data_IF_210492532438
#
_entry.id   IF_210492532438
#
_cell.length_a   1.000
_cell.length_b   1.000
_cell.length_c   1.000
_cell.angle_alpha   90.00
_cell.angle_beta   90.00
_cell.angle_gamma   90.00
#
_symmetry.space_group_name_H-M   'P 1'
#
loop_
_entity.id
_entity.type
_entity.pdbx_description
1 polymer ?
#
# COMPACT_ATOMS: atom_id res chain seq x y z
N UNK A 1 9.70 -9.56 4.60
CA UNK A 1 9.67 -8.40 4.19
C UNK A 1 9.54 -7.10 5.50
N UNK A 2 9.20 -6.14 5.19
CA UNK A 2 8.66 -5.29 6.26
C UNK A 2 7.88 -4.24 5.29
N UNK A 3 6.94 -3.75 6.03
CA UNK A 3 6.42 -2.84 5.17
C UNK A 3 7.24 -1.29 5.25
N UNK A 4 6.66 -0.32 4.09
CA UNK A 4 7.32 0.57 3.47
C UNK A 4 6.73 1.77 4.91
N UNK A 5 6.80 3.02 4.48
CA UNK A 5 6.48 4.30 4.45
C UNK A 5 5.29 4.51 3.90
N UNK A 6 5.20 4.26 2.36
CA UNK A 6 4.20 4.25 1.49
C UNK A 6 2.89 3.39 2.07
N UNK A 7 3.24 2.04 2.49
CA UNK A 7 2.62 1.25 2.79
C UNK A 7 2.25 1.69 4.35
N UNK A 8 2.82 2.06 5.21
CA UNK A 8 2.45 2.86 6.54
C UNK A 8 1.27 3.89 6.10
N UNK A 9 1.56 4.82 5.65
CA UNK A 9 0.88 6.29 4.77
C UNK A 9 -0.71 5.90 4.40
N UNK A 10 -0.90 4.78 3.28
CA UNK A 10 -1.97 4.31 2.87
C UNK A 10 -2.72 3.50 4.00
N UNK A 11 -2.18 2.80 5.68
CA UNK A 11 -2.72 2.82 6.27
C UNK A 11 -3.45 4.39 7.35
N UNK A 12 -3.10 4.77 7.59
CA UNK A 12 -2.76 6.20 8.26
C UNK A 12 -4.08 6.21 7.54
N UNK A 13 -4.09 6.79 6.38
CA UNK A 13 -5.29 7.20 5.34
C UNK A 13 -6.36 6.73 5.93
N UNK A 14 -6.94 5.45 5.96
CA UNK A 14 -8.09 4.43 6.22
C UNK A 14 -8.53 4.71 7.43
N UNK A 15 -7.64 4.50 8.72
CA UNK A 15 -7.36 4.28 9.90
C UNK A 15 -8.22 5.61 11.21
N UNK A 16 -7.20 6.78 10.09
CA UNK A 16 -7.43 8.10 10.85
C UNK A 16 -6.91 7.85 11.98
N UNK A 17 -6.24 9.22 12.81
CA UNK A 17 -5.34 9.77 14.10
C UNK A 17 -6.60 10.30 14.78
N UNK A 18 -6.31 9.31 16.18
CA UNK A 18 -6.86 9.59 17.46
C UNK A 18 -5.60 9.52 18.74
N UNK A 19 -5.37 10.72 19.18
CA UNK A 19 -4.76 11.21 20.26
C UNK A 19 -5.15 10.75 21.45
N UNK A 20 -6.35 10.97 21.76
CA UNK A 20 -6.74 10.50 23.13
C UNK A 20 -7.54 9.11 23.37
N UNK A 21 -7.28 8.48 23.74
CA UNK A 21 -7.81 7.42 24.70
C UNK A 21 -9.26 6.98 24.15
N UNK A 22 -10.07 6.47 23.29
CA UNK A 22 -11.71 6.31 23.43
C UNK A 22 -12.50 5.11 23.25
N UNK A 23 -13.08 4.77 23.21
CA UNK A 23 -14.28 3.40 23.35
C UNK A 23 -15.09 3.35 22.26
N UNK A 24 -15.04 2.94 20.57
CA UNK A 24 -16.28 2.80 20.22
C UNK A 24 -17.30 2.36 20.64
N UNK A 25 -17.80 1.18 21.24
CA UNK A 25 -18.83 0.92 22.46
C UNK A 25 -18.17 0.64 23.69
N UNK A 26 -19.04 0.89 24.53
CA UNK A 26 -19.17 1.05 25.96
C UNK A 26 -18.68 -0.32 26.63
N UNK A 27 -19.01 -0.94 25.51
CA UNK A 27 -19.19 -2.93 25.82
C UNK A 27 -17.74 -2.89 25.66
N UNK A 28 -16.58 -2.87 24.97
CA UNK A 28 -15.63 -2.97 24.83
C UNK A 28 -14.58 -2.96 26.12
N UNK A 29 -13.44 -4.10 26.20
CA UNK A 29 -13.06 -4.55 27.33
C UNK A 29 -11.57 -3.07 27.64
N UNK A 30 -11.28 -2.85 26.42
CA UNK A 30 -10.00 -1.93 26.21
C UNK A 30 -10.70 -0.70 25.62
N UNK A 31 -9.56 0.30 25.50
CA UNK A 31 -9.67 1.87 24.89
C UNK A 31 -9.11 1.52 23.65
N UNK A 32 -8.91 2.54 22.74
CA UNK A 32 -8.51 2.44 21.39
C UNK A 32 -7.65 4.00 20.96
N UNK A 33 -6.36 3.64 20.50
CA UNK A 33 -6.02 5.40 20.63
C UNK A 33 -4.66 5.11 19.26
N UNK A 34 -4.51 6.29 18.59
CA UNK A 34 -3.92 6.42 17.32
C UNK A 34 -4.07 5.58 16.58
N UNK A 35 -3.82 5.25 15.22
CA UNK A 35 -4.30 4.80 14.15
C UNK A 35 -5.18 3.23 14.79
N UNK A 36 -6.05 2.91 15.45
CA UNK A 36 -6.61 2.17 15.92
C UNK A 36 -6.11 1.04 16.89
N UNK A 37 -4.90 0.94 17.25
CA UNK A 37 -4.08 0.40 18.57
C UNK A 37 -5.22 -0.06 19.55
N UNK A 38 -5.58 -0.94 20.02
CA UNK A 38 -6.47 -1.30 20.91
C UNK A 38 -5.40 -2.86 21.62
N UNK A 39 -5.91 -1.81 23.23
CA UNK A 39 -5.24 -3.11 23.65
C UNK A 39 -5.36 -2.65 25.48
N UNK A 40 -4.91 -3.68 26.48
CA UNK A 40 -4.48 -3.23 27.96
C UNK A 40 -3.70 -2.21 28.44
N UNK A 41 -2.83 -1.92 27.50
CA UNK A 41 -2.27 -0.40 27.79
C UNK A 41 -2.63 0.61 27.64
N UNK A 42 -3.83 0.42 26.92
CA UNK A 42 -4.53 2.11 26.78
C UNK A 42 -5.49 2.23 27.98
N UNK A 43 -4.91 3.17 28.96
CA UNK A 43 -5.66 4.03 29.83
C UNK A 43 -6.69 4.68 29.58
N UNK A 44 -7.74 5.26 30.32
CA UNK A 44 -9.23 5.84 29.61
C UNK A 44 -8.80 6.93 29.65
N UNK A 45 -7.77 8.07 30.24
CA UNK A 45 -7.46 9.19 30.24
C UNK A 45 -6.22 9.95 29.32
N UNK A 46 -5.47 8.83 28.47
CA UNK A 46 -4.49 8.81 27.59
C UNK A 46 -4.61 9.22 26.60
N UNK A 47 -3.39 10.16 26.72
CA UNK A 47 -2.92 11.22 25.26
C UNK A 47 -2.13 10.96 24.70
N UNK A 48 -1.49 10.73 23.75
CA UNK A 48 -0.28 10.55 22.91
C UNK A 48 0.57 11.55 21.64
N UNK A 49 1.56 11.53 21.46
CA UNK A 49 1.78 12.36 20.71
C UNK A 49 1.11 11.29 19.00
N UNK A 50 1.94 11.92 17.94
CA UNK A 50 1.65 11.67 16.31
C UNK A 50 2.59 10.64 16.30
N UNK A 51 4.00 11.30 17.04
CA UNK A 51 4.84 9.81 16.25
C UNK A 51 5.18 8.72 17.66
N UNK A 52 4.33 9.18 18.70
CA UNK A 52 3.96 7.86 19.89
C UNK A 52 2.87 6.65 18.64
N UNK A 53 1.94 7.61 17.75
CA UNK A 53 1.19 7.04 17.53
C UNK A 53 1.65 6.22 16.16
N UNK A 54 2.46 7.02 15.74
CA UNK A 54 3.02 6.05 14.69
C UNK A 54 4.16 4.85 14.92
N UNK A 55 4.78 5.14 16.31
CA UNK A 55 5.74 4.11 17.23
C UNK A 55 4.53 2.54 16.93
N UNK A 56 3.11 3.34 17.93
CA UNK A 56 2.32 2.10 17.75
C UNK A 56 1.82 1.19 16.64
N UNK A 57 1.65 2.31 15.73
CA UNK A 57 0.96 1.81 14.50
C UNK A 57 1.82 0.75 14.07
N UNK A 58 3.42 1.08 13.73
CA UNK A 58 4.62 0.31 13.32
C UNK A 58 4.85 -1.10 13.98
N UNK A 59 4.62 -1.16 15.58
CA UNK A 59 4.59 -2.24 16.17
C UNK A 59 3.04 -3.16 15.98
N UNK A 60 2.22 -2.43 15.75
CA UNK A 60 0.78 -3.08 15.43
C UNK A 60 0.71 -3.94 13.93
N UNK A 61 1.30 -3.09 12.75
CA UNK A 61 1.45 -4.07 11.73
C UNK A 61 2.28 -5.41 11.68
N UNK A 62 3.38 -5.71 12.23
CA UNK A 62 4.43 -6.85 12.70
C UNK A 62 3.62 -7.55 12.71
N UNK A 63 2.55 -8.26 13.29
CA UNK A 63 1.65 -9.15 13.21
C UNK A 63 1.17 -9.70 11.99
N UNK A 64 0.64 -8.52 11.03
CA UNK A 64 -0.03 -8.40 9.62
C UNK A 64 1.38 -9.01 8.98
N UNK A 65 2.52 -8.10 8.79
CA UNK A 65 3.51 -8.78 8.09
C UNK A 65 4.17 -9.73 7.70
N UNK A 66 4.14 -10.49 8.86
CA UNK A 66 4.05 -12.12 9.35
C UNK A 66 2.82 -13.07 8.70
N UNK A 67 1.74 -12.30 8.87
CA UNK A 67 0.99 -13.32 7.97
C UNK A 67 0.79 -13.40 6.45
N UNK A 68 2.05 -12.10 5.84
CA UNK A 68 2.07 -11.65 4.46
C UNK A 68 3.26 -12.56 4.16
N UNK A 69 3.68 -12.68 4.97
CA UNK A 69 5.45 -13.23 4.85
C UNK A 69 5.49 -15.00 5.23
N UNK A 70 3.65 -15.01 5.50
CA UNK A 70 3.94 -16.61 5.33
C UNK A 70 3.79 -17.35 3.81
N UNK A 71 3.35 -16.03 2.59
CA UNK A 71 3.37 -16.82 1.27
C UNK A 71 4.57 -16.33 0.95
N UNK A 72 5.77 -16.02 1.51
CA UNK A 72 6.98 -15.94 0.61
C UNK A 72 6.88 -16.64 -0.69
N UNK A 73 6.71 -17.85 -1.12
CA UNK A 73 6.63 -18.63 -2.30
C UNK A 73 6.06 -17.26 -3.63
N UNK A 74 5.13 -16.36 -3.32
CA UNK A 74 4.60 -15.52 -4.27
C UNK A 74 5.77 -14.49 -4.77
N UNK A 75 7.12 -14.37 -3.90
CA UNK A 75 7.86 -13.28 -4.09
C UNK A 75 7.39 -11.87 -4.40
N UNK A 76 6.46 -11.31 -3.71
CA UNK A 76 5.71 -10.30 -3.54
C UNK A 76 6.71 -9.33 -3.78
N UNK A 77 6.41 -8.34 -4.60
CA UNK A 77 7.18 -6.66 -5.11
C UNK A 77 7.17 -5.87 -3.60
N UNK A 78 7.70 -4.49 -3.37
CA UNK A 78 7.29 -3.92 -1.90
C UNK A 78 5.76 -3.44 -2.29
N UNK A 79 5.75 -2.92 -3.68
CA UNK A 79 4.11 -2.22 -3.68
C UNK A 79 2.96 -3.31 -2.85
N UNK A 80 3.41 -4.33 -3.51
CA UNK A 80 2.07 -5.48 -2.88
C UNK A 80 2.59 -6.17 -1.77
N UNK A 81 3.57 -6.22 -1.04
CA UNK A 81 3.65 -6.60 0.41
C UNK A 81 2.87 -5.20 0.79
N UNK A 82 3.03 -4.07 0.78
CA UNK A 82 2.80 -3.01 1.63
C UNK A 82 0.79 -3.04 1.14
N UNK A 83 0.14 -3.20 0.04
CA UNK A 83 -1.16 -2.98 -0.19
C UNK A 83 -1.54 -4.47 0.60
N UNK A 84 -0.95 -5.68 0.53
CA UNK A 84 -1.52 -6.82 1.25
C UNK A 84 -1.34 -6.75 2.78
N UNK A 85 -0.49 -5.91 3.59
CA UNK A 85 -0.36 -5.59 4.92
C UNK A 85 -1.42 -4.52 5.64
N UNK A 86 -1.75 -3.56 4.54
CA UNK A 86 -2.68 -3.07 4.82
C UNK A 86 -3.99 -3.24 4.76
N UNK A 87 -4.51 -4.24 3.68
CA UNK A 87 -5.43 -5.35 3.84
C UNK A 87 -5.63 -6.16 4.89
N UNK A 88 -4.44 -6.92 4.95
CA UNK A 88 -4.55 -7.58 6.09
C UNK A 88 -4.56 -7.11 7.39
N UNK A 89 -3.84 -5.60 7.78
CA UNK A 89 -4.75 -5.02 9.00
C UNK A 89 -5.85 -4.56 9.19
N UNK A 90 -6.83 -4.24 8.05
CA UNK A 90 -8.00 -4.33 7.70
C UNK A 90 -9.00 -5.64 8.03
N UNK A 91 -8.77 -6.66 7.53
CA UNK A 91 -9.76 -7.84 7.19
C UNK A 91 -9.25 -8.98 8.51
N UNK A 92 -7.93 -8.71 8.95
CA UNK A 92 -6.83 -10.01 9.97
C UNK A 92 -6.16 -10.84 9.05
N UNK A 93 -6.21 -10.80 7.95
CA UNK A 93 -4.78 -12.18 6.96
C UNK A 93 -5.65 -12.01 5.81
N UNK A 94 -4.49 -12.94 4.56
CA UNK A 94 -4.87 -12.64 2.95
C UNK A 94 -5.01 -14.02 2.69
N UNK A 95 -5.48 -14.92 3.91
CA UNK A 95 -5.61 -16.65 3.80
C UNK A 95 -6.66 -16.78 2.57
N UNK A 96 -7.67 -15.83 2.88
CA UNK A 96 -9.09 -16.21 1.78
C UNK A 96 -9.11 -15.28 0.31
N UNK A 97 -7.83 -14.12 0.90
CA UNK A 97 -7.83 -13.43 -0.54
C UNK A 97 -6.31 -14.48 -1.68
N UNK A 98 -5.81 -14.88 -1.25
CA UNK A 98 -4.64 -16.12 -1.79
C UNK A 98 -5.20 -16.93 -1.83
N UNK A 99 -6.66 -17.73 -1.49
CA UNK A 99 -7.21 -19.08 -1.91
C UNK A 99 -5.95 -19.91 -0.86
N UNK A 100 -5.23 -19.79 0.38
CA UNK A 100 -4.39 -20.38 0.99
C UNK A 100 -3.38 -20.72 0.09
N UNK A 101 -2.91 -19.83 -0.90
CA UNK A 101 -1.84 -20.01 -1.56
C UNK A 101 -2.03 -20.55 -2.82
N UNK A 102 -3.66 -20.39 -3.62
CA UNK A 102 -3.52 -21.23 -4.97
C UNK A 102 -3.67 -20.46 -6.13
N UNK A 103 -3.98 -18.89 -5.32
CA UNK A 103 -4.45 -17.52 -6.68
C UNK A 103 -3.31 -17.85 -7.34
N UNK A 104 -3.05 -16.74 -8.52
CA UNK A 104 -1.99 -16.04 -9.42
C UNK A 104 -2.13 -14.61 -8.57
N UNK A 105 -0.77 -14.23 -8.65
CA UNK A 105 -1.13 -12.54 -8.81
C UNK A 105 -2.15 -11.95 -9.10
N UNK A 106 -2.52 -12.03 -10.37
CA UNK A 106 -3.47 -10.97 -11.40
C UNK A 106 -4.99 -11.80 -10.46
N UNK A 107 -4.97 -12.75 -9.90
CA UNK A 107 -6.16 -13.19 -9.45
C UNK A 107 -6.25 -12.70 -7.74
N UNK A 108 -4.95 -12.85 -7.20
CA UNK A 108 -5.38 -11.99 -5.90
C UNK A 108 -5.52 -10.32 -6.23
N UNK A 109 -4.62 -9.56 -7.70
CA UNK A 109 -5.26 -8.15 -7.24
C UNK A 109 -6.46 -7.90 -8.05
N UNK A 110 -7.40 -8.62 -8.74
CA UNK A 110 -8.51 -8.86 -9.20
C UNK A 110 -9.42 -9.13 -8.12
N UNK A 111 -9.28 -9.88 -6.94
CA UNK A 111 -10.28 -10.41 -5.80
C UNK A 111 -10.10 -9.12 -4.45
N UNK A 112 -8.99 -8.39 -4.53
CA UNK A 112 -9.11 -7.40 -3.64
C UNK A 112 -10.42 -6.89 -3.20
N UNK A 113 -11.06 -6.00 -4.83
CA UNK A 113 -11.88 -5.08 -5.09
C UNK A 113 -13.28 -5.64 -4.05
N UNK A 114 -13.30 -6.90 -4.26
CA UNK A 114 -13.88 -7.80 -3.30
C UNK A 114 -14.59 -7.81 -1.93
N UNK A 115 -14.20 -6.96 -1.58
CA UNK A 115 -13.78 -7.03 0.26
C UNK A 115 -14.36 -5.40 0.78
N UNK A 116 -15.52 -5.62 0.26
CA UNK A 116 -16.17 -3.78 0.40
C UNK A 116 -17.36 -3.72 1.52
N UNK A 117 -17.74 -4.94 1.84
CA UNK A 117 -18.59 -5.06 3.33
C UNK A 117 -18.54 -5.37 4.13
N UNK A 118 -19.64 -4.81 4.65
CA UNK A 118 -19.61 -5.11 6.63
C UNK A 118 -21.10 -5.17 6.70
N UNK A 119 -21.48 -6.49 7.92
CA UNK A 119 -22.92 -6.45 8.26
C UNK A 119 -23.77 -6.36 6.92
N UNK A 120 -23.43 -7.34 6.05
CA UNK A 120 -23.97 -7.75 4.43
C UNK A 120 -24.14 -6.48 3.56
N UNK A 121 -23.95 -5.55 4.33
CA UNK A 121 -23.71 -4.25 3.04
C UNK A 121 -22.63 -3.69 2.97
N UNK A 122 -22.68 -3.24 1.51
CA UNK A 122 -21.45 -2.56 0.78
C UNK A 122 -21.16 -0.83 1.45
N UNK A 123 -19.76 -0.77 2.43
CA UNK A 123 -19.51 0.61 2.17
C UNK A 123 -18.57 1.06 2.21
N UNK A 124 -19.12 2.47 1.40
CA UNK A 124 -17.96 3.17 0.51
C UNK A 124 -16.81 3.69 1.19
N UNK A 125 -16.28 3.81 2.38
CA UNK A 125 -15.07 3.55 2.64
C UNK A 125 -14.12 2.59 2.49
N UNK A 126 -14.71 1.99 2.66
CA UNK A 126 -14.53 0.01 2.30
C UNK A 126 -14.01 -0.11 0.72
N UNK A 127 -14.95 0.33 -0.35
CA UNK A 127 -15.00 0.89 -1.82
C UNK A 127 -13.66 1.31 -1.94
N UNK A 128 -13.23 2.56 -1.51
CA UNK A 128 -12.32 3.54 -1.64
C UNK A 128 -10.84 3.04 -0.91
N UNK A 129 -11.09 2.42 -0.14
CA UNK A 129 -9.93 1.35 0.63
C UNK A 129 -9.74 0.66 -0.49
N UNK A 130 -10.38 -0.16 -0.87
CA UNK A 130 -9.73 -1.57 -1.96
C UNK A 130 -9.56 -1.28 -3.10
N UNK A 131 -9.97 -0.03 -3.22
CA UNK A 131 -9.20 0.78 -4.93
C UNK A 131 -7.70 1.33 -4.83
N UNK A 132 -7.41 2.04 -3.32
CA UNK A 132 -6.50 2.80 -2.86
C UNK A 132 -5.33 1.27 -3.02
N UNK A 133 -5.36 0.10 -2.26
CA UNK A 133 -4.90 -1.23 -2.24
C UNK A 133 -4.68 -1.41 -3.12
N UNK A 134 -5.28 -1.87 -3.89
CA UNK A 134 -5.31 -2.22 -5.55
C UNK A 134 -4.47 -1.72 -6.35
N UNK A 135 -5.04 -0.18 -6.67
CA UNK A 135 -4.07 0.62 -7.07
C UNK A 135 -2.30 0.36 -6.62
N UNK A 136 -2.02 0.40 -5.66
CA UNK A 136 -0.51 -0.03 -4.55
C UNK A 136 -0.02 -1.57 -5.48
N UNK A 137 -1.17 -2.40 -5.30
CA UNK A 137 -0.65 -3.44 -5.27
C UNK A 137 -0.25 -3.87 -7.08
N UNK A 138 -0.62 -3.14 -7.95
CA UNK A 138 -0.60 -3.44 -9.51
C UNK A 138 0.34 -2.34 -9.98
N UNK A 139 0.82 -1.46 -8.73
CA UNK A 139 1.38 -0.19 -9.24
C UNK A 139 3.16 -1.22 -9.38
N UNK A 140 3.85 -0.81 -10.86
CA UNK A 140 5.34 -1.65 -10.74
C UNK A 140 6.11 -1.03 -9.85
N UNK A 141 7.27 -1.86 -9.24
CA UNK A 141 8.31 -1.11 -8.86
C UNK A 141 9.46 -0.45 -9.65
N UNK A 142 9.53 0.45 -9.73
CA UNK A 142 10.85 1.20 -10.70
C UNK A 142 11.74 0.73 -10.61
N UNK A 143 12.07 -0.38 -11.26
CA UNK A 143 13.81 -0.92 -11.19
C UNK A 143 14.75 0.24 -11.34
N UNK A 144 14.90 0.45 -10.12
CA UNK A 144 16.25 1.49 -10.15
C UNK A 144 17.98 0.59 -10.78
N UNK A 145 17.64 -0.35 -11.73
CA UNK A 145 18.71 -0.66 -12.63
C UNK A 145 18.76 0.23 -13.87
N UNK A 146 19.51 1.23 -13.35
CA UNK A 146 20.72 1.83 -14.56
C UNK A 146 21.50 0.70 -14.66
N UNK A 147 21.13 -0.29 -15.09
CA UNK A 147 21.72 -0.93 -16.23
C UNK A 147 22.32 -0.06 -17.70
N UNK A 148 23.23 0.84 -17.62
CA UNK A 148 23.32 1.66 -19.08
C UNK A 148 23.66 0.60 -20.09
N UNK A 149 22.23 -0.32 -20.77
CA UNK A 149 22.58 -0.62 -21.94
C UNK A 149 22.78 0.40 -22.61
N UNK A 150 24.02 1.31 -23.15
CA UNK A 150 23.86 1.62 -24.23
C UNK A 150 23.02 1.87 -25.16
N UNK A 151 22.24 2.68 -24.72
CA UNK A 151 21.06 3.19 -25.84
C UNK A 151 22.28 4.30 -27.09
N UNK A 152 22.52 3.81 -28.02
CA UNK A 152 23.28 3.85 -28.57
C UNK A 152 22.30 5.26 -29.47
N UNK A 153 22.50 6.33 -28.74
CA UNK A 153 22.24 7.56 -29.16
C UNK A 153 23.28 8.06 -30.25
N UNK A 154 22.75 8.00 -31.86
CA UNK A 154 24.10 8.72 -32.54
C UNK A 154 23.98 10.11 -32.02
N UNK A 155 25.26 10.26 -32.16
CA UNK A 155 25.83 11.72 -31.92
C UNK A 155 24.95 12.90 -32.16
N UNK A 156 24.41 13.67 -31.69
CA UNK A 156 23.46 14.88 -32.35
C UNK A 156 24.48 15.29 -32.92
N UNK A 157 23.95 15.14 -34.20
CA UNK A 157 24.78 16.55 -35.26
C UNK A 157 25.04 17.90 -34.72
N UNK A 158 26.13 18.76 -34.81
CA UNK A 158 26.43 20.01 -34.27
C UNK A 158 24.82 20.93 -34.73
N UNK A 159 24.49 20.60 -35.43
CA UNK A 159 23.52 21.48 -36.29
C UNK A 159 21.90 21.87 -35.15
N UNK A 160 21.82 20.93 -34.31
CA UNK A 160 20.42 20.68 -33.75
C UNK A 160 20.56 21.51 -31.76
N UNK A 161 20.25 22.22 -31.43
CA UNK A 161 20.20 23.04 -30.37
C UNK A 161 18.98 22.18 -29.69
N UNK A 162 18.34 21.52 -30.18
CA UNK A 162 17.21 20.60 -29.40
C UNK A 162 16.42 19.76 -29.76
N UNK A 163 16.29 18.51 -29.46
CA UNK A 163 15.32 17.75 -29.80
C UNK A 163 13.57 18.41 -30.23
N UNK A 164 13.07 19.36 -30.17
CA UNK A 164 12.34 19.91 -31.13
C UNK A 164 12.98 20.62 -32.10
N UNK A 165 13.70 20.96 -32.46
CA UNK A 165 14.28 21.35 -33.64
C UNK A 165 15.06 20.48 -34.38
N UNK A 166 15.25 19.22 -33.89
CA UNK A 166 15.41 17.75 -34.74
C UNK A 166 14.29 16.75 -35.00
N UNK A 167 13.20 17.56 -34.74
CA UNK A 167 11.68 17.00 -35.22
C UNK A 167 11.17 17.32 -36.30
N UNK A 168 11.42 18.89 -35.95
CA UNK A 168 11.17 19.88 -37.30
C UNK A 168 11.69 19.91 -38.18
N UNK A 169 12.75 18.95 -38.11
CA UNK A 169 13.90 18.71 -39.89
C UNK A 169 13.20 17.24 -40.34
N UNK A 170 12.34 16.67 -40.11
CA UNK A 170 11.83 15.89 -40.37
C UNK A 170 10.86 15.93 -41.40
N UNK A 171 10.00 16.35 -41.11
CA UNK A 171 8.69 17.35 -41.63
C UNK A 171 8.83 18.02 -43.47
N UNK A 172 10.28 18.46 -43.51
CA UNK A 172 10.54 18.76 -44.73
C UNK A 172 11.08 17.97 -45.94
N UNK A 173 11.61 16.99 -45.58
CA UNK A 173 11.75 15.66 -46.40
C UNK A 173 11.04 14.77 -47.10
N UNK A 174 9.93 15.21 -46.92
CA UNK A 174 8.42 14.32 -47.51
C UNK A 174 7.46 15.38 -48.59
N UNK A 175 8.35 15.80 -49.67
CA UNK A 175 8.00 16.31 -51.16
C UNK A 175 8.85 15.43 -51.95
#
# INVERSE_FOLDING_TARGET
MKISEKGLELIKTFEGLRLSAYKALSTEKYYTIGYGHYGSDVSKDMTITESQAEELLKKDVEKFEDKVNKYSNYNFNQNQFDALVSFAYNIGNIDQLTAKGTRTIEQISSHISLYVKAGGKTLAGLVKRREKEKELFDTPIESSNTSTTDIFYPKCDSKFTSIVDALKSIEVDST
#
